data_IF_358752706208
#
_entry.id   IF_358752706208
#
_cell.length_a   1.000
_cell.length_b   1.000
_cell.length_c   1.000
_cell.angle_alpha   90.00
_cell.angle_beta   90.00
_cell.angle_gamma   90.00
#
_symmetry.space_group_name_H-M   'P 1'
#
loop_
_entity.id
_entity.type
_entity.pdbx_description
1 polymer ?
#
# COMPACT_ATOMS: atom_id res chain seq x y z
N UNK A 1 20.56 -22.20 25.01
CA UNK A 1 20.36 -21.51 24.07
C UNK A 1 18.60 -21.75 23.43
N UNK A 2 17.98 -21.26 23.90
CA UNK A 2 16.92 -21.08 23.68
C UNK A 2 15.82 -19.70 24.47
N UNK A 3 15.69 -19.10 24.24
CA UNK A 3 15.24 -17.29 24.11
C UNK A 3 15.26 -16.52 23.46
N UNK A 4 15.40 -16.60 21.97
CA UNK A 4 14.79 -15.23 21.47
C UNK A 4 13.50 -15.65 20.37
N UNK A 5 12.86 -16.37 20.08
CA UNK A 5 11.48 -16.75 19.49
C UNK A 5 10.10 -15.96 20.18
N UNK A 6 10.30 -15.90 21.88
CA UNK A 6 8.68 -15.04 22.14
C UNK A 6 8.49 -13.59 22.26
N UNK A 7 9.20 -12.58 21.17
CA UNK A 7 9.15 -11.33 21.26
C UNK A 7 8.27 -10.56 20.60
N UNK A 8 7.84 -11.70 19.33
CA UNK A 8 6.80 -10.05 18.90
C UNK A 8 5.28 -10.69 18.79
N UNK A 9 4.85 -10.64 20.11
CA UNK A 9 3.51 -10.84 19.88
C UNK A 9 2.76 -10.18 21.19
N UNK A 10 3.42 -9.27 21.42
CA UNK A 10 2.89 -8.81 22.77
C UNK A 10 3.01 -7.63 22.88
N UNK A 11 2.90 -5.96 22.14
CA UNK A 11 2.74 -4.64 22.07
C UNK A 11 1.34 -4.31 21.38
N UNK A 12 0.35 -4.42 21.19
CA UNK A 12 -1.04 -3.38 20.53
C UNK A 12 -2.00 -3.76 21.86
N UNK A 13 -1.80 -3.02 22.97
CA UNK A 13 -2.42 -2.16 23.87
C UNK A 13 -1.66 -1.15 24.51
N UNK A 14 -2.21 0.04 23.84
CA UNK A 14 -2.33 1.55 24.40
C UNK A 14 -2.50 2.31 23.13
N UNK A 15 -3.39 2.74 22.68
CA UNK A 15 -3.95 3.90 21.96
C UNK A 15 -5.27 4.06 21.89
N UNK A 16 -6.07 4.36 23.09
CA UNK A 16 -7.66 4.56 23.51
C UNK A 16 -7.52 5.86 23.20
N UNK A 17 -8.11 5.96 21.87
CA UNK A 17 -8.93 7.07 21.26
C UNK A 17 -10.40 6.35 20.53
N UNK A 18 -11.39 6.01 21.33
CA UNK A 18 -12.24 5.27 20.68
C UNK A 18 -13.15 6.50 20.37
N UNK A 19 -13.11 6.39 18.82
CA UNK A 19 -14.09 6.99 17.97
C UNK A 19 -14.73 5.58 17.61
N UNK A 20 -16.07 5.22 17.84
CA UNK A 20 -17.11 4.46 17.48
C UNK A 20 -17.28 5.51 16.34
N UNK A 21 -16.65 4.60 14.99
CA UNK A 21 -17.28 4.04 14.03
C UNK A 21 -17.90 3.58 13.52
N UNK A 22 -19.41 3.83 13.21
CA UNK A 22 -20.05 2.74 12.90
C UNK A 22 -19.35 1.80 12.32
N UNK A 23 -19.81 0.85 12.36
CA UNK A 23 -19.87 -0.58 11.21
C UNK A 23 -19.40 -0.28 10.13
N UNK A 24 -18.87 -0.51 9.13
CA UNK A 24 -19.00 -0.08 7.86
C UNK A 24 -20.21 -1.14 6.81
N UNK A 25 -20.86 -0.66 6.49
CA UNK A 25 -22.27 -1.83 5.94
C UNK A 25 -21.73 -2.95 5.40
N UNK A 26 -21.65 -4.36 6.19
CA UNK A 26 -20.52 -4.96 6.14
C UNK A 26 -20.50 -5.75 5.36
N UNK A 27 -18.60 -5.47 5.08
CA UNK A 27 -18.39 -6.47 4.13
C UNK A 27 -18.30 -7.43 3.99
N UNK A 28 -18.60 -8.68 2.62
CA UNK A 28 -19.29 -10.15 3.52
C UNK A 28 -17.21 -10.12 2.74
N UNK A 29 -17.11 -10.95 4.09
CA UNK A 29 -15.96 -12.26 4.23
C UNK A 29 -15.72 -13.46 4.03
N UNK A 30 -15.29 -13.73 3.27
CA UNK A 30 -15.10 -15.57 3.25
C UNK A 30 -14.09 -16.17 3.24
N UNK A 31 -13.72 -17.03 4.31
CA UNK A 31 -12.37 -17.42 5.19
C UNK A 31 -12.71 -18.58 4.53
N UNK A 32 -10.87 -18.96 4.71
CA UNK A 32 -10.51 -20.17 4.22
C UNK A 32 -11.02 -20.74 3.28
N UNK A 33 -10.61 -20.24 2.24
CA UNK A 33 -10.61 -20.51 0.72
C UNK A 33 -9.31 -20.82 0.27
N UNK A 34 -9.83 -22.62 0.10
CA UNK A 34 -8.42 -23.25 -0.55
C UNK A 34 -8.28 -23.25 -2.00
N UNK A 35 -6.92 -22.40 -2.19
CA UNK A 35 -6.50 -22.33 -3.41
C UNK A 35 -6.12 -23.31 -4.29
N UNK A 36 -5.88 -24.00 -3.28
CA UNK A 36 -4.89 -25.33 -4.01
C UNK A 36 -5.22 -26.33 -2.71
N UNK A 37 -4.90 -27.62 -2.86
CA UNK A 37 -4.77 -28.70 -1.64
C UNK A 37 -3.90 -28.63 -0.74
N UNK A 38 -4.05 -28.34 0.76
CA UNK A 38 -2.96 -28.26 1.54
C UNK A 38 -1.32 -28.82 1.72
N UNK A 39 -0.79 -28.95 1.39
CA UNK A 39 0.64 -29.50 1.38
C UNK A 39 1.79 -28.38 2.25
N UNK A 40 2.29 -29.48 3.42
CA UNK A 40 2.13 -30.78 3.25
C UNK A 40 0.41 -31.09 4.07
N UNK A 41 -0.39 -32.32 4.39
CA UNK A 41 -1.31 -32.08 4.80
C UNK A 41 -1.83 -31.34 6.37
N UNK A 42 -2.32 -31.04 6.58
CA UNK A 42 -2.98 -29.84 7.34
C UNK A 42 -2.41 -28.42 7.59
N UNK A 43 -1.70 -28.07 6.43
CA UNK A 43 -1.33 -26.88 6.09
C UNK A 43 -1.81 -25.73 5.77
N UNK A 44 -2.48 -24.58 6.65
CA UNK A 44 -3.06 -23.31 5.85
C UNK A 44 -2.26 -22.73 4.99
N UNK A 45 -1.24 -22.84 4.09
CA UNK A 45 -0.27 -22.31 3.51
C UNK A 45 -0.92 -22.29 2.18
N UNK A 46 -2.54 -22.74 1.69
CA UNK A 46 -2.75 -23.14 0.57
C UNK A 46 -4.33 -22.34 0.61
N UNK A 47 -4.30 -21.46 2.00
CA UNK A 47 -6.04 -20.64 2.33
C UNK A 47 -5.83 -18.97 1.86
N UNK A 48 -6.75 -18.49 1.48
CA UNK A 48 -6.90 -16.94 1.55
C UNK A 48 -8.15 -16.76 2.33
N UNK A 49 -8.24 -15.26 2.51
CA UNK A 49 -9.79 -14.88 3.07
C UNK A 49 -9.68 -13.58 1.85
N UNK A 50 -10.78 -13.70 1.55
CA UNK A 50 -11.58 -12.42 0.50
C UNK A 50 -12.10 -11.87 1.45
N UNK A 51 -12.58 -10.24 1.49
CA UNK A 51 -13.45 -9.63 1.82
C UNK A 51 -13.82 -8.34 0.92
N UNK A 52 -14.52 -8.43 0.90
CA UNK A 52 -15.73 -7.76 -0.24
C UNK A 52 -16.66 -6.66 -0.07
N UNK A 53 -16.66 -5.67 -0.67
CA UNK A 53 -16.94 -3.81 -0.08
C UNK A 53 -18.30 -4.49 -0.30
N UNK A 54 -19.49 -4.11 0.44
CA UNK A 54 -20.91 -3.78 0.40
C UNK A 54 -21.48 -3.10 -0.71
N UNK A 55 -20.28 -2.57 -1.15
CA UNK A 55 -21.08 -1.33 -2.42
C UNK A 55 -19.79 -1.06 -2.93
N UNK A 56 -19.98 -0.66 -4.61
CA UNK A 56 -18.98 -0.18 -5.31
C UNK A 56 -19.19 -0.36 -6.38
N UNK A 57 -18.19 -0.40 -7.74
CA UNK A 57 -18.46 -0.95 -9.15
C UNK A 57 -17.45 -2.33 -9.04
N UNK A 58 -18.51 -2.57 -10.00
CA UNK A 58 -18.58 -4.08 -10.41
C UNK A 58 -18.06 -4.44 -11.88
N UNK A 59 -17.03 -5.29 -12.21
CA UNK A 59 -16.17 -5.85 -11.59
C UNK A 59 -15.51 -4.83 -10.64
N UNK A 60 -14.82 -5.15 -9.74
CA UNK A 60 -13.73 -4.48 -8.28
C UNK A 60 -12.51 -4.70 -8.36
N UNK A 61 -11.25 -3.88 -8.23
CA UNK A 61 -9.85 -4.24 -8.36
C UNK A 61 -10.14 -5.33 -6.98
N UNK A 62 -9.12 -5.44 -6.90
CA UNK A 62 -8.58 -6.15 -6.23
C UNK A 62 -7.15 -5.90 -5.66
N UNK A 63 -7.08 -5.82 -4.27
CA UNK A 63 -5.39 -5.85 -3.41
C UNK A 63 -5.20 -7.47 -3.04
N UNK A 64 -4.26 -8.03 -2.75
CA UNK A 64 -3.76 -9.41 -2.57
C UNK A 64 -3.01 -8.67 -1.30
N UNK A 65 -3.20 -9.16 -0.06
CA UNK A 65 -1.94 -8.98 1.01
C UNK A 65 -1.01 -10.20 1.20
N UNK A 66 -0.31 -9.88 1.93
CA UNK A 66 0.66 -11.18 2.40
C UNK A 66 1.24 -10.32 3.58
N UNK A 67 1.06 -10.73 4.58
CA UNK A 67 1.74 -10.06 5.99
C UNK A 67 3.24 -10.56 6.52
N UNK A 68 4.19 -10.22 6.58
CA UNK A 68 5.49 -10.81 7.02
C UNK A 68 5.43 -11.95 8.26
N UNK A 69 6.18 -12.58 7.98
CA UNK A 69 6.34 -13.70 9.04
C UNK A 69 8.30 -13.84 9.07
N UNK A 70 8.61 -14.15 8.47
CA UNK A 70 10.12 -14.39 8.06
C UNK A 70 10.44 -15.44 7.55
N UNK A 71 9.39 -16.00 6.86
CA UNK A 71 9.05 -16.79 5.82
C UNK A 71 8.13 -18.43 6.90
N UNK A 72 8.63 -17.88 8.10
CA UNK A 72 8.14 -19.01 9.30
C UNK A 72 7.06 -19.54 9.63
N UNK A 73 5.96 -18.74 9.24
CA UNK A 73 4.38 -18.91 9.66
C UNK A 73 3.87 -19.30 8.00
N UNK A 74 3.06 -20.46 7.91
CA UNK A 74 1.92 -20.47 7.23
C UNK A 74 0.46 -19.87 6.75
N UNK A 75 0.63 -18.52 8.25
CA UNK A 75 -1.02 -18.07 8.42
C UNK A 75 -0.31 -16.71 8.69
N UNK A 76 -0.57 -15.66 7.45
CA UNK A 76 -0.51 -14.38 6.97
C UNK A 76 -1.51 -13.43 7.27
N UNK A 77 -3.02 -14.18 7.90
CA UNK A 77 -4.46 -13.43 7.48
C UNK A 77 -4.40 -12.52 9.01
N UNK A 78 -3.67 -12.94 10.01
CA UNK A 78 -4.15 -11.69 11.19
C UNK A 78 -4.88 -10.68 10.78
N UNK A 79 -4.15 -9.85 10.11
CA UNK A 79 -4.32 -8.27 9.51
C UNK A 79 -5.29 -8.01 8.12
N UNK A 80 -5.83 -9.09 8.16
CA UNK A 80 -6.79 -8.95 6.70
C UNK A 80 -8.04 -8.11 7.11
N UNK A 81 -8.70 -8.19 8.38
CA UNK A 81 -9.42 -6.96 8.65
C UNK A 81 -9.29 -5.47 8.79
N UNK A 82 -8.13 -5.51 9.23
CA UNK A 82 -7.69 -3.80 9.32
C UNK A 82 -7.47 -3.44 7.91
N UNK A 83 -6.40 -4.05 6.79
CA UNK A 83 -6.02 -3.88 5.87
C UNK A 83 -7.62 -3.87 4.55
N UNK A 84 -8.72 -4.64 5.14
CA UNK A 84 -10.14 -4.59 4.77
C UNK A 84 -10.62 -3.04 5.04
N UNK A 85 -10.13 -2.69 6.23
CA UNK A 85 -10.92 -1.60 6.65
C UNK A 85 -10.95 -0.21 5.84
N UNK A 86 -9.53 -0.58 5.29
CA UNK A 86 -8.34 0.68 4.66
C UNK A 86 -9.59 0.74 3.69
N UNK A 87 -9.45 -0.26 2.76
CA UNK A 87 -9.34 -0.48 1.25
C UNK A 87 -10.92 -1.31 0.81
N UNK A 88 -11.80 -1.55 1.49
CA UNK A 88 -13.44 -1.87 1.04
C UNK A 88 -14.01 -0.65 0.84
N UNK A 89 -13.64 0.08 2.02
CA UNK A 89 -14.73 1.52 1.60
C UNK A 89 -14.44 2.67 0.56
N UNK A 90 -12.98 2.10 -0.29
CA UNK A 90 -12.81 2.56 -1.50
C UNK A 90 -13.02 1.55 -2.64
N UNK A 91 -14.02 1.07 -2.30
CA UNK A 91 -14.14 -0.21 -3.78
C UNK A 91 -13.33 -1.40 -3.91
N UNK A 92 -12.46 -1.50 -3.08
CA UNK A 92 -11.41 -2.47 -3.81
C UNK A 92 -12.00 -3.79 -2.79
N UNK A 93 -12.01 -5.28 -3.57
CA UNK A 93 -12.00 -6.44 -2.75
C UNK A 93 -10.32 -6.41 -2.24
N UNK A 94 -10.07 -6.89 -0.88
CA UNK A 94 -8.82 -7.45 -0.48
C UNK A 94 -9.06 -9.02 -0.71
N UNK A 95 -7.75 -9.73 -0.76
CA UNK A 95 -7.37 -11.09 -0.44
C UNK A 95 -6.63 -11.27 0.34
N UNK A 96 -6.26 -11.87 1.02
CA UNK A 96 -5.23 -11.71 2.12
C UNK A 96 -4.90 -13.34 2.45
N UNK A 97 -3.44 -13.52 1.79
CA UNK A 97 -3.36 -14.65 1.82
C UNK A 97 -2.17 -15.38 2.01
N UNK A 98 -2.46 -16.72 2.75
CA UNK A 98 -0.97 -17.78 3.10
C UNK A 98 -0.39 -18.46 2.01
N UNK A 99 0.53 -18.88 2.55
CA UNK A 99 2.05 -19.74 1.48
C UNK A 99 2.64 -20.35 2.54
N UNK A 100 3.01 -21.21 1.71
CA UNK A 100 4.35 -22.71 2.76
C UNK A 100 5.11 -21.95 3.26
N UNK A 101 5.03 -22.07 4.80
CA UNK A 101 6.46 -21.69 5.22
C UNK A 101 7.77 -21.77 4.66
N UNK A 102 9.16 -21.62 5.34
CA UNK A 102 10.23 -22.59 5.13
C UNK A 102 10.32 -23.89 5.45
N UNK A 103 9.71 -23.73 6.74
CA UNK A 103 9.85 -25.29 7.59
C UNK A 103 8.81 -26.36 6.47
N UNK A 104 7.80 -26.06 5.67
CA UNK A 104 7.08 -26.86 5.10
C UNK A 104 7.84 -27.26 4.03
N UNK A 105 8.20 -25.94 2.77
CA UNK A 105 8.70 -26.69 1.84
C UNK A 105 9.97 -24.95 1.67
N UNK A 106 10.94 -25.25 0.54
CA UNK A 106 12.05 -24.06 0.71
C UNK A 106 11.68 -23.83 -0.73
N UNK A 107 12.09 -22.24 -0.86
CA UNK A 107 12.13 -21.67 -2.42
C UNK A 107 12.56 -22.52 -3.23
N UNK A 108 11.23 -22.89 -4.39
CA UNK A 108 10.38 -21.49 -4.84
C UNK A 108 8.97 -21.88 -4.43
N UNK A 109 8.85 -22.54 -3.48
CA UNK A 109 7.49 -22.66 -2.95
C UNK A 109 6.64 -22.01 -2.95
N UNK A 110 6.95 -20.80 -1.68
CA UNK A 110 6.18 -19.57 -1.78
C UNK A 110 5.76 -18.84 -2.56
N UNK A 111 6.85 -18.58 -3.70
CA UNK A 111 6.91 -17.66 -4.95
C UNK A 111 5.39 -18.45 -5.75
N UNK A 112 5.19 -19.84 -5.91
CA UNK A 112 4.70 -20.65 -6.65
C UNK A 112 3.47 -20.88 -5.67
N UNK A 113 2.93 -20.92 -4.08
CA UNK A 113 1.93 -20.76 -3.85
C UNK A 113 1.51 -19.12 -3.92
N UNK A 114 1.92 -18.11 -3.76
CA UNK A 114 1.52 -16.49 -4.02
C UNK A 114 0.44 -16.69 -5.70
N UNK A 115 1.62 -16.85 -6.36
CA UNK A 115 1.40 -16.98 -7.86
C UNK A 115 0.09 -18.19 -7.99
N UNK A 116 0.01 -19.14 -7.45
CA UNK A 116 -1.39 -19.83 -7.54
C UNK A 116 -2.90 -19.22 -6.96
N UNK A 117 -2.47 -19.17 -5.62
CA UNK A 117 -3.50 -17.81 -5.06
C UNK A 117 -3.87 -16.82 -6.32
N UNK A 118 -3.27 -16.25 -6.93
CA UNK A 118 -3.48 -14.80 -7.98
C UNK A 118 -4.25 -15.90 -9.25
N UNK A 119 -3.88 -16.42 -9.65
CA UNK A 119 -4.43 -17.89 -10.81
C UNK A 119 -5.67 -18.08 -10.56
N UNK A 120 -6.06 -18.21 -8.89
CA UNK A 120 -6.85 -18.81 -8.43
C UNK A 120 -7.84 -17.99 -8.57
N UNK A 121 -7.70 -17.11 -7.59
CA UNK A 121 -8.44 -15.24 -7.64
C UNK A 121 -9.05 -14.79 -9.25
N UNK A 122 -8.06 -15.13 -9.99
CA UNK A 122 -8.61 -14.97 -11.84
C UNK A 122 -9.55 -15.86 -12.50
N UNK A 123 -9.06 -16.68 -12.19
CA UNK A 123 -9.98 -17.87 -12.71
C UNK A 123 -11.61 -17.66 -12.21
N UNK A 124 -11.71 -17.04 -10.65
CA UNK A 124 -12.96 -17.22 -10.02
C UNK A 124 -13.08 -16.11 -9.73
N UNK A 125 -12.79 -15.00 -10.71
CA UNK A 125 -12.96 -13.33 -10.92
C UNK A 125 -14.53 -12.94 -11.17
N UNK A 126 -15.24 -13.85 -12.35
CA UNK A 126 -16.74 -13.65 -11.91
C UNK A 126 -17.48 -13.84 -10.69
N UNK A 127 -17.32 -15.45 -9.97
CA UNK A 127 -17.59 -15.62 -8.49
C UNK A 127 -17.76 -14.24 -7.40
N UNK A 128 -16.42 -13.50 -7.65
CA UNK A 128 -15.97 -12.64 -6.45
C UNK A 128 -16.19 -10.99 -6.92
N UNK A 129 -16.68 -11.16 -8.49
CA UNK A 129 -17.07 -9.81 -8.89
C UNK A 129 -15.48 -9.02 -9.15
N UNK A 130 -14.65 -9.59 -9.38
CA UNK A 130 -13.35 -8.69 -9.58
C UNK A 130 -12.99 -8.65 -11.07
N UNK A 131 -11.89 -7.22 -11.38
CA UNK A 131 -11.75 -6.89 -12.08
C UNK A 131 -10.37 -7.48 -12.72
N UNK A 132 -10.29 -8.47 -13.47
CA UNK A 132 -9.02 -8.77 -13.73
C UNK A 132 -7.54 -8.22 -14.30
N UNK A 133 -7.91 -6.97 -14.34
CA UNK A 133 -7.12 -6.09 -15.31
C UNK A 133 -6.10 -5.25 -14.14
N UNK A 134 -7.44 -5.41 -12.88
CA UNK A 134 -6.84 -4.73 -11.76
C UNK A 134 -6.43 -5.29 -10.40
N UNK A 135 -5.15 -6.09 -10.65
CA UNK A 135 -4.52 -6.64 -9.30
C UNK A 135 -3.88 -5.66 -8.84
N UNK A 136 -3.66 -5.16 -7.82
CA UNK A 136 -2.62 -4.88 -6.95
C UNK A 136 -1.87 -6.58 -5.72
N UNK A 137 -1.11 -6.25 -5.44
CA UNK A 137 -0.34 -6.75 -4.72
C UNK A 137 0.71 -5.90 -3.46
N UNK A 138 0.37 -6.22 -2.42
CA UNK A 138 0.89 -5.31 -1.17
C UNK A 138 1.60 -6.63 0.05
N UNK A 139 2.50 -5.91 0.58
CA UNK A 139 2.82 -6.93 1.98
C UNK A 139 4.18 -6.29 2.65
N UNK A 140 4.51 -6.72 3.71
CA UNK A 140 4.70 -6.21 5.03
C UNK A 140 6.56 -7.13 4.95
N UNK A 141 7.86 -6.96 5.19
CA UNK A 141 9.01 -8.09 5.44
C UNK A 141 9.16 -9.00 4.27
N UNK A 142 8.71 -10.41 4.84
CA UNK A 142 8.59 -11.24 3.95
C UNK A 142 7.82 -11.65 2.53
N UNK A 143 6.14 -10.75 3.19
CA UNK A 143 5.77 -10.55 2.73
C UNK A 143 5.82 -9.47 1.23
N UNK A 144 6.57 -8.06 1.74
CA UNK A 144 6.74 -7.27 0.91
C UNK A 144 8.20 -8.59 -0.44
N UNK A 145 8.86 -8.94 -0.14
CA UNK A 145 9.68 -10.11 -0.61
C UNK A 145 8.92 -10.48 -1.29
N UNK A 146 7.83 -11.27 -1.54
CA UNK A 146 6.89 -11.94 -1.95
C UNK A 146 5.84 -10.96 -3.08
N UNK A 147 5.59 -9.98 -2.24
CA UNK A 147 5.00 -8.98 -3.38
C UNK A 147 5.96 -8.30 -5.01
N UNK A 148 7.00 -8.25 -3.87
CA UNK A 148 8.33 -7.94 -5.23
C UNK A 148 8.70 -9.07 -6.03
N UNK A 149 8.21 -10.52 -5.61
CA UNK A 149 8.84 -11.83 -6.39
C UNK A 149 7.22 -11.54 -7.46
N UNK A 150 6.19 -11.40 -7.18
CA UNK A 150 5.42 -11.35 -7.74
C UNK A 150 5.10 -10.56 -9.20
N UNK A 151 5.59 -8.78 -8.52
CA UNK A 151 6.07 -8.13 -9.37
C UNK A 151 6.72 -8.05 -10.58
N UNK A 152 8.16 -8.60 -10.10
CA UNK A 152 8.94 -8.65 -10.97
C UNK A 152 9.09 -9.83 -12.14
N UNK A 153 8.10 -11.11 -11.35
CA UNK A 153 8.61 -11.96 -12.15
C UNK A 153 7.46 -13.12 -12.75
N UNK A 154 6.34 -11.88 -13.52
CA UNK A 154 5.41 -12.17 -14.35
C UNK A 154 5.92 -12.94 -15.42
N UNK A 155 5.51 -13.85 -16.16
CA UNK A 155 5.97 -14.76 -17.08
C UNK A 155 7.07 -15.54 -17.24
N UNK A 156 7.59 -15.42 -15.67
CA UNK A 156 8.70 -16.41 -15.37
C UNK A 156 8.54 -17.74 -15.59
N UNK A 157 8.44 -18.41 -16.61
CA UNK A 157 8.34 -19.87 -16.14
C UNK A 157 8.47 -20.56 -14.63
N UNK A 158 10.15 -20.70 -14.46
CA UNK A 158 10.43 -21.45 -13.49
C UNK A 158 9.52 -20.86 -12.19
N UNK A 159 9.01 -20.27 -11.83
CA UNK A 159 8.35 -18.90 -10.97
C UNK A 159 6.90 -19.24 -10.84
N UNK A 160 6.57 -19.80 -12.44
CA UNK A 160 4.59 -19.81 -12.53
C UNK A 160 4.51 -21.13 -11.44
N UNK A 161 4.84 -22.40 -11.26
CA UNK A 161 4.47 -23.73 -10.48
C UNK A 161 3.59 -24.49 -11.09
N UNK A 162 3.05 -25.09 -10.75
CA UNK A 162 2.33 -26.28 -10.91
C UNK A 162 0.95 -26.11 -9.89
N UNK A 163 0.90 -25.30 -8.96
CA UNK A 163 0.42 -25.32 -7.88
C UNK A 163 -1.04 -24.95 -7.76
N UNK A 164 -2.40 -25.42 -7.84
CA UNK A 164 -3.47 -24.76 -7.77
C UNK A 164 -4.27 -25.09 -9.14
N UNK A 165 -4.52 -23.89 -9.55
CA UNK A 165 -5.07 -23.12 -10.71
C UNK A 165 -4.34 -22.61 -11.78
N UNK A 166 -3.70 -23.84 -13.14
CA UNK A 166 -3.02 -23.81 -13.98
C UNK A 166 -3.60 -23.07 -15.11
N UNK A 167 -2.97 -22.59 -16.52
CA UNK A 167 -3.61 -21.90 -17.79
C UNK A 167 -4.22 -20.35 -17.61
N UNK A 168 -3.70 -19.70 -16.45
CA UNK A 168 -4.08 -18.26 -16.45
C UNK A 168 -3.17 -17.41 -15.76
N UNK A 169 -3.55 -16.35 -16.39
CA UNK A 169 -1.94 -15.46 -15.85
C UNK A 169 -1.86 -15.24 -14.04
N UNK A 170 -0.46 -15.45 -13.69
CA UNK A 170 -0.29 -14.96 -12.27
C UNK A 170 -0.35 -13.39 -12.23
N UNK A 171 0.28 -12.54 -13.10
CA UNK A 171 1.04 -11.24 -13.46
C UNK A 171 -0.25 -10.32 -12.25
N UNK A 172 -0.01 -9.11 -11.51
CA UNK A 172 -0.26 -7.98 -11.08
C UNK A 172 0.11 -6.64 -11.57
N UNK A 173 -0.30 -5.62 -11.33
CA UNK A 173 -0.70 -4.45 -12.50
C UNK A 173 -0.19 -3.57 -11.43
N UNK A 174 0.34 -3.72 -10.13
CA UNK A 174 0.22 -2.50 -9.24
C UNK A 174 1.12 -3.25 -8.13
N UNK A 175 2.18 -2.86 -7.53
CA UNK A 175 2.46 -3.72 -6.20
C UNK A 175 2.82 -2.32 -5.33
N UNK A 176 3.06 -2.87 -4.10
CA UNK A 176 3.09 -1.44 -3.09
C UNK A 176 4.06 -2.89 -2.00
N UNK A 177 5.19 -2.54 -1.09
CA UNK A 177 5.79 -3.31 -0.13
C UNK A 177 6.87 -2.26 0.60
N UNK A 178 6.81 -2.84 2.19
CA UNK A 178 7.63 -2.21 3.21
C UNK A 178 8.58 -3.05 3.68
N UNK A 179 9.50 -2.51 3.77
CA UNK A 179 10.73 -2.91 4.15
C UNK A 179 10.70 -4.25 3.94
N UNK A 180 11.08 -4.58 2.49
CA UNK A 180 11.38 -5.78 2.18
C UNK A 180 13.22 -6.29 2.06
N UNK A 181 13.62 -7.31 2.03
CA UNK A 181 15.05 -8.18 2.03
C UNK A 181 14.96 -7.84 0.51
N UNK A 182 15.80 -8.06 -0.30
CA UNK A 182 16.46 -8.26 -1.33
C UNK A 182 17.15 -8.99 -1.73
N UNK A 183 18.03 -8.53 -1.75
CA UNK A 183 19.99 -9.39 -1.56
C UNK A 183 20.67 -10.24 -0.60
N UNK A 184 20.29 -10.93 -0.60
CA UNK A 184 20.52 -11.67 0.67
C UNK A 184 21.86 -11.86 1.27
N UNK A 185 22.52 -11.79 0.19
CA UNK A 185 24.39 -12.00 0.35
C UNK A 185 24.83 -10.66 0.94
N UNK A 186 24.30 -9.53 1.43
CA UNK A 186 24.44 -8.13 1.14
C UNK A 186 24.01 -7.98 2.15
N UNK A 187 23.21 -8.50 3.23
CA UNK A 187 22.17 -7.97 4.05
C UNK A 187 23.46 -7.83 5.38
N UNK A 188 24.31 -8.76 5.94
CA UNK A 188 25.27 -8.83 6.86
C UNK A 188 26.09 -7.46 6.83
N UNK A 189 26.50 -7.22 5.71
CA UNK A 189 27.36 -6.03 5.30
C UNK A 189 26.67 -5.03 5.68
N UNK A 190 25.21 -4.82 5.10
CA UNK A 190 24.52 -3.47 5.31
C UNK A 190 23.87 -3.30 6.98
N UNK A 191 23.82 -4.20 7.70
CA UNK A 191 23.85 -4.06 9.17
C UNK A 191 24.08 -2.85 10.13
N UNK A 192 23.07 -2.18 10.61
CA UNK A 192 23.43 -0.92 11.39
C UNK A 192 24.83 -1.35 12.30
N UNK A 193 25.24 -0.25 12.21
CA UNK A 193 26.76 -0.20 13.30
C UNK A 193 26.75 -0.24 14.17
N UNK A 194 25.03 -0.45 15.15
CA UNK A 194 24.74 -0.84 16.43
C UNK A 194 24.23 -1.96 16.51
N UNK A 195 24.22 -2.87 15.24
CA UNK A 195 23.83 -4.12 15.16
C UNK A 195 23.12 -4.37 14.28
N UNK A 196 22.49 -6.22 13.91
CA UNK A 196 21.36 -6.51 13.40
C UNK A 196 21.44 -7.73 13.21
N UNK A 197 20.61 -8.04 12.81
CA UNK A 197 20.39 -9.73 12.32
C UNK A 197 21.33 -10.81 12.03
N UNK A 198 22.00 -11.42 12.64
CA UNK A 198 22.89 -12.45 11.53
C UNK A 198 22.78 -12.95 10.30
N UNK A 199 22.54 -12.53 9.44
CA UNK A 199 21.86 -13.26 7.90
C UNK A 199 22.41 -14.29 7.58
N UNK A 200 24.09 -14.40 7.78
CA UNK A 200 24.49 -15.51 7.45
C UNK A 200 24.65 -16.74 7.94
N UNK A 201 23.81 -16.57 9.34
CA UNK A 201 23.51 -17.82 9.96
C UNK A 201 23.13 -18.75 9.38
N UNK A 202 23.74 -20.17 9.55
CA UNK A 202 22.74 -21.28 8.68
C UNK A 202 21.02 -21.47 9.26
N UNK A 203 20.86 -20.64 10.50
CA UNK A 203 19.39 -20.31 10.96
C UNK A 203 18.49 -19.54 10.80
N UNK A 204 19.39 -18.42 9.73
CA UNK A 204 18.49 -17.05 9.22
C UNK A 204 17.52 -17.57 8.19
N UNK A 205 16.50 -16.47 8.62
CA UNK A 205 15.27 -16.79 7.69
C UNK A 205 15.57 -17.15 6.87
N UNK A 206 16.58 -16.20 5.87
CA UNK A 206 16.79 -16.74 4.40
C UNK A 206 17.50 -17.95 4.05
N UNK A 207 18.63 -18.35 4.99
CA UNK A 207 19.13 -19.72 4.66
C UNK A 207 18.30 -20.59 4.68
N UNK A 208 16.79 -20.62 6.20
CA UNK A 208 16.14 -21.61 6.06
C UNK A 208 15.28 -21.50 4.80
N UNK A 209 14.76 -20.48 4.20
CA UNK A 209 13.68 -20.01 2.81
C UNK A 209 15.06 -21.05 1.67
N UNK A 210 15.75 -20.53 1.03
CA UNK A 210 16.80 -20.78 0.36
C UNK A 210 17.51 -22.43 0.62
N UNK A 211 17.29 -23.06 1.61
CA UNK A 211 17.38 -24.57 2.16
C UNK A 211 18.84 -24.54 2.57
N UNK A 212 20.04 -23.33 2.42
CA UNK A 212 21.29 -23.71 2.24
C UNK A 212 21.38 -22.17 3.42
N UNK A 213 22.90 -22.45 3.74
CA UNK A 213 23.60 -21.10 4.32
C UNK A 213 23.66 -20.11 3.39
N UNK A 214 23.49 -19.08 2.98
CA UNK A 214 23.17 -17.96 1.85
C UNK A 214 24.55 -17.73 1.01
N UNK A 215 25.70 -18.12 1.83
CA UNK A 215 27.10 -17.51 1.58
C UNK A 215 27.65 -18.87 0.67
N UNK A 216 27.13 -20.08 1.03
CA UNK A 216 27.35 -21.09 0.58
C UNK A 216 26.34 -21.71 -0.74
N UNK A 217 25.24 -20.93 -0.97
CA UNK A 217 24.52 -21.13 -2.40
C UNK A 217 24.18 -20.00 -3.14
N UNK A 218 25.15 -19.11 -3.72
CA UNK A 218 24.74 -17.87 -4.33
C UNK A 218 23.69 -18.06 -5.40
N UNK A 219 24.05 -19.29 -6.30
CA UNK A 219 23.01 -19.67 -7.33
C UNK A 219 21.52 -20.02 -6.84
N UNK A 220 21.12 -20.07 -5.98
CA UNK A 220 19.67 -20.39 -5.08
C UNK A 220 19.40 -19.03 -4.24
N UNK A 221 20.52 -18.08 -3.64
CA UNK A 221 20.20 -16.53 -3.44
C UNK A 221 19.96 -15.93 -4.75
N UNK A 222 20.50 -15.76 -5.71
CA UNK A 222 20.44 -15.39 -7.07
C UNK A 222 19.00 -15.53 -7.27
N UNK A 223 18.69 -16.61 -7.45
CA UNK A 223 17.02 -17.17 -8.01
C UNK A 223 15.81 -17.18 -7.05
N UNK A 224 16.28 -16.70 -5.50
CA UNK A 224 15.58 -16.18 -4.79
C UNK A 224 15.47 -14.52 -4.53
N UNK A 225 16.19 -13.76 -5.40
CA UNK A 225 16.30 -12.12 -5.53
C UNK A 225 15.78 -11.69 -6.25
N UNK A 226 14.82 -10.52 -6.12
CA UNK A 226 13.65 -10.33 -6.78
C UNK A 226 14.43 -9.42 -8.20
N UNK A 227 15.22 -9.03 -7.44
CA UNK A 227 16.14 -7.82 -8.94
C UNK A 227 16.59 -8.73 -10.05
N UNK A 228 16.56 -10.21 -9.92
CA UNK A 228 17.22 -11.22 -11.23
C UNK A 228 16.31 -10.81 -12.21
N UNK A 229 15.47 -10.57 -11.63
CA UNK A 229 14.09 -10.41 -12.85
C UNK A 229 13.48 -9.34 -12.95
N UNK A 230 13.83 -8.22 -12.94
CA UNK A 230 13.68 -6.45 -13.00
C UNK A 230 13.57 -6.42 -14.47
N UNK A 231 12.96 -6.02 -15.09
CA UNK A 231 12.90 -5.06 -16.43
C UNK A 231 11.77 -4.23 -16.94
N UNK A 232 11.72 -3.32 -17.67
CA UNK A 232 11.38 -2.31 -17.80
C UNK A 232 10.09 -2.34 -18.49
N UNK A 233 9.35 -3.59 -18.67
CA UNK A 233 8.16 -3.47 -18.60
C UNK A 233 6.92 -4.02 -17.68
N UNK A 234 8.29 -4.60 -16.65
CA UNK A 234 7.51 -4.56 -14.87
C UNK A 234 6.89 -3.62 -14.30
N UNK A 235 5.43 -3.97 -13.65
CA UNK A 235 4.45 -2.80 -12.88
C UNK A 235 4.79 -2.30 -12.36
N UNK A 236 4.63 -1.03 -11.92
CA UNK A 236 4.78 0.36 -11.07
C UNK A 236 5.20 -0.58 -9.54
N UNK A 237 6.26 -0.03 -9.27
CA UNK A 237 6.44 -0.50 -7.27
C UNK A 237 6.34 0.82 -6.60
N UNK A 238 5.96 0.80 -5.69
CA UNK A 238 6.08 1.93 -4.18
C UNK A 238 6.33 1.11 -3.47
N UNK A 239 7.61 1.86 -2.89
CA UNK A 239 8.18 0.84 -1.51
C UNK A 239 9.22 1.44 -1.01
N UNK A 240 8.66 1.41 0.93
CA UNK A 240 8.70 2.03 2.02
C UNK A 240 10.05 1.02 3.13
N UNK A 241 10.81 2.12 3.26
CA UNK A 241 11.82 1.05 4.35
C UNK A 241 12.34 2.41 5.62
N UNK A 242 12.59 2.34 6.39
CA UNK A 242 13.22 2.79 7.53
C UNK A 242 15.16 3.08 7.60
N UNK A 243 15.07 3.80 7.76
CA UNK A 243 17.04 4.12 7.78
C UNK A 243 16.95 3.37 9.08
N UNK A 244 16.32 3.24 10.34
CA UNK A 244 17.05 2.87 11.42
C UNK A 244 16.24 1.37 11.47
N UNK A 245 16.36 0.40 10.28
CA UNK A 245 15.92 -1.28 10.17
C UNK A 245 17.09 -1.73 10.77
N UNK A 246 17.18 -2.53 11.61
CA UNK A 246 18.06 -3.21 12.26
C UNK A 246 17.77 -4.98 11.90
N UNK A 247 16.51 -5.22 11.60
CA UNK A 247 15.92 -6.75 10.53
C UNK A 247 16.26 -6.95 9.13
N UNK A 248 15.55 -5.51 8.42
CA UNK A 248 16.03 -5.75 7.35
C UNK A 248 16.85 -4.38 7.03
N UNK A 249 18.26 -4.55 6.21
CA UNK A 249 19.12 -3.17 6.79
C UNK A 249 18.10 -2.24 5.32
N UNK A 250 17.97 -1.20 5.72
CA UNK A 250 17.64 -0.34 4.56
C UNK A 250 18.32 -0.29 3.27
N UNK A 251 19.47 -0.80 2.98
CA UNK A 251 20.31 -0.62 1.76
C UNK A 251 19.42 -1.57 0.80
N UNK A 252 18.76 -2.35 1.47
CA UNK A 252 18.05 -3.59 0.53
C UNK A 252 17.45 -2.94 -0.11
N UNK A 253 16.14 -1.87 0.07
CA UNK A 253 16.07 -1.22 -1.14
C UNK A 253 16.44 -0.27 -1.89
N UNK A 254 17.43 0.21 -1.35
CA UNK A 254 18.79 1.05 -2.25
C UNK A 254 18.90 0.33 -3.46
N UNK A 255 19.27 -0.55 -2.91
CA UNK A 255 19.88 -1.49 -4.30
C UNK A 255 18.65 -1.96 -4.91
N UNK A 256 17.49 -2.65 -4.48
CA UNK A 256 16.43 -2.74 -5.24
C UNK A 256 16.17 -1.43 -6.25
N UNK A 257 16.04 0.09 -5.77
CA UNK A 257 15.65 1.01 -6.56
C UNK A 257 17.01 1.46 -7.64
N UNK A 258 17.89 1.34 -7.32
CA UNK A 258 18.85 1.02 -8.28
C UNK A 258 18.86 -0.16 -9.35
N UNK A 259 18.77 -1.07 -9.19
CA UNK A 259 18.50 -1.39 -10.18
C UNK A 259 17.10 -1.63 -10.89
N UNK A 260 15.87 -1.02 -10.12
CA UNK A 260 14.85 -0.50 -11.21
C UNK A 260 15.29 0.22 -12.32
N UNK A 261 15.77 1.81 -11.59
CA UNK A 261 16.06 2.30 -12.36
C UNK A 261 17.00 2.07 -13.76
N UNK A 262 18.62 1.56 -13.13
CA UNK A 262 18.96 0.78 -13.96
C UNK A 262 18.38 0.05 -15.31
N UNK A 263 17.18 -0.60 -15.23
CA UNK A 263 16.57 -1.51 -16.09
C UNK A 263 15.39 -0.61 -16.82
N UNK A 264 15.63 0.95 -16.47
CA UNK A 264 14.22 2.18 -16.89
C UNK A 264 12.84 1.76 -16.50
N UNK A 265 12.65 1.10 -15.54
CA UNK A 265 11.31 0.60 -14.81
C UNK A 265 10.86 1.47 -14.14
N UNK A 266 9.41 1.37 -13.73
CA UNK A 266 9.03 2.50 -12.82
C UNK A 266 8.70 2.45 -11.48
N UNK A 267 9.53 2.74 -10.53
CA UNK A 267 9.21 2.92 -8.92
C UNK A 267 9.22 4.12 -7.81
N UNK A 268 9.11 3.80 -7.14
CA UNK A 268 8.72 5.21 -6.17
C UNK A 268 9.16 4.34 -5.13
N UNK A 269 10.57 4.56 -4.45
CA UNK A 269 10.92 4.76 -3.08
C UNK A 269 11.26 5.14 -2.00
N UNK A 270 10.13 5.25 -1.25
CA UNK A 270 9.98 6.14 0.19
C UNK A 270 11.55 5.79 1.26
N UNK A 271 12.32 6.60 2.09
CA UNK A 271 13.22 5.86 2.51
C UNK A 271 12.94 7.04 4.00
N UNK A 272 12.49 6.47 5.21
CA UNK A 272 12.01 7.08 6.50
C UNK A 272 12.86 7.05 7.45
N UNK A 273 13.54 8.41 7.84
CA UNK A 273 15.20 8.42 8.77
C UNK A 273 14.93 7.77 9.84
N UNK A 274 13.78 7.97 10.51
CA UNK A 274 13.64 7.89 12.12
C UNK A 274 13.36 6.29 12.27
N UNK A 275 12.23 5.30 11.14
CA UNK A 275 11.61 4.31 11.33
C UNK A 275 12.77 3.24 11.09
N UNK A 276 11.93 2.28 12.30
CA UNK A 276 12.75 0.69 12.40
C UNK A 276 11.69 -0.12 11.40
N UNK A 277 11.50 -1.75 11.36
CA UNK A 277 10.92 -2.30 10.73
C UNK A 277 9.18 -2.91 11.22
N UNK A 278 8.59 -1.45 11.06
CA UNK A 278 7.30 -1.43 11.46
C UNK A 278 6.30 -0.54 10.57
N UNK A 279 5.35 -1.22 10.18
CA UNK A 279 4.36 0.20 9.03
C UNK A 279 4.47 1.22 10.19
N UNK A 280 3.62 0.91 11.06
CA UNK A 280 3.25 2.33 12.23
C UNK A 280 4.58 3.69 12.29
N UNK A 281 5.96 3.06 12.53
CA UNK A 281 6.80 3.89 12.24
C UNK A 281 6.79 4.53 11.18
N UNK A 282 7.08 3.45 10.16
CA UNK A 282 6.95 4.61 8.49
C UNK A 282 6.17 5.12 8.13
N UNK A 283 4.82 5.44 8.84
CA UNK A 283 3.73 5.95 8.56
C UNK A 283 3.10 7.25 10.07
N UNK A 284 4.36 7.13 10.68
CA UNK A 284 4.06 8.13 11.84
C UNK A 284 4.13 9.70 11.30
N UNK A 285 2.97 10.27 11.82
CA UNK A 285 2.62 11.63 11.00
C UNK A 285 4.29 12.48 11.55
N UNK A 286 4.70 12.20 12.93
CA UNK A 286 6.26 12.65 13.34
C UNK A 286 7.12 12.77 12.09
N UNK A 287 7.32 11.24 11.69
CA UNK A 287 8.00 11.77 10.19
C UNK A 287 7.72 12.38 8.92
N UNK A 288 6.51 13.31 8.73
CA UNK A 288 6.10 13.69 7.33
C UNK A 288 7.12 15.32 7.40
N UNK A 289 7.19 15.13 6.44
CA UNK A 289 8.28 16.20 5.85
C UNK A 289 10.13 16.11 5.73
N UNK A 290 10.36 14.66 6.33
CA UNK A 290 11.40 14.28 6.47
C UNK A 290 11.66 12.89 5.80
N UNK A 291 10.78 12.37 4.72
CA UNK A 291 11.37 11.20 4.21
C UNK A 291 11.73 11.61 3.29
N UNK A 292 12.55 10.81 2.64
CA UNK A 292 13.53 11.06 0.83
C UNK A 292 12.92 10.18 -0.08
N UNK A 293 11.89 10.77 -0.65
CA UNK A 293 11.01 10.42 -2.04
C UNK A 293 11.93 10.12 -3.29
N UNK A 294 12.37 9.43 -3.92
CA UNK A 294 13.16 8.96 -5.15
C UNK A 294 12.14 8.05 -6.08
N UNK A 295 11.81 8.78 -7.05
CA UNK A 295 11.30 7.99 -8.24
C UNK A 295 11.38 7.82 -9.87
N UNK A 296 11.84 6.65 -10.01
CA UNK A 296 12.18 6.56 -11.37
C UNK A 296 11.26 5.88 -12.43
N UNK A 297 11.72 6.70 -13.70
CA UNK A 297 10.93 6.14 -14.92
C UNK A 297 11.31 6.70 -16.20
N UNK A 298 11.04 5.77 -17.09
CA UNK A 298 12.12 5.89 -18.22
C UNK A 298 13.53 6.22 -18.05
N UNK A 299 14.19 5.30 -17.18
CA UNK A 299 15.18 5.66 -17.15
C UNK A 299 16.40 7.11 -15.78
N UNK A 300 15.22 7.77 -15.74
CA UNK A 300 15.10 9.28 -15.42
C UNK A 300 15.05 8.88 -13.48
N UNK A 301 15.74 9.94 -12.91
CA UNK A 301 15.60 9.69 -11.32
C UNK A 301 15.06 11.07 -11.13
N UNK A 302 13.94 11.51 -9.97
CA UNK A 302 13.77 12.60 -9.38
C UNK A 302 13.73 12.31 -8.10
N UNK A 303 14.37 13.47 -7.11
CA UNK A 303 14.30 12.99 -5.79
C UNK A 303 13.81 14.55 -4.88
N UNK A 304 13.06 13.80 -4.31
CA UNK A 304 12.50 15.21 -3.34
C UNK A 304 12.31 14.93 -2.01
N UNK A 305 12.18 15.81 -0.70
CA UNK A 305 12.13 15.13 1.09
C UNK A 305 10.41 15.78 0.97
N UNK A 306 9.75 15.13 2.00
CA UNK A 306 8.56 15.12 2.51
C UNK A 306 7.44 15.56 1.26
N UNK A 307 7.25 15.01 0.17
CA UNK A 307 6.26 14.97 -1.06
C UNK A 307 5.02 13.77 -0.93
N UNK A 308 5.57 12.93 -0.08
CA UNK A 308 4.70 11.57 -0.10
C UNK A 308 4.02 11.32 1.20
N UNK A 309 4.60 12.20 2.60
CA UNK A 309 3.86 11.47 3.99
C UNK A 309 3.30 9.95 4.10
N UNK A 310 4.04 9.39 4.07
CA UNK A 310 3.73 7.80 4.16
C UNK A 310 2.32 7.62 5.01
N UNK A 311 1.67 7.02 4.57
CA UNK A 311 -0.20 7.46 5.16
C UNK A 311 -0.83 6.17 4.20
N UNK A 312 -1.89 5.50 4.51
CA UNK A 312 -2.40 4.74 4.33
C UNK A 312 -3.63 5.59 2.67
N UNK A 313 -4.31 6.47 2.73
CA UNK A 313 -4.87 7.81 1.75
C UNK A 313 -3.51 7.84 0.63
N UNK A 314 -2.60 8.53 0.91
CA UNK A 314 -1.54 8.48 0.24
C UNK A 314 -0.97 7.23 -0.85
N UNK A 315 -0.67 5.72 -0.32
CA UNK A 315 -0.71 5.00 -0.73
C UNK A 315 -1.58 4.57 -1.62
N UNK A 316 -3.07 4.29 -1.32
CA UNK A 316 -4.42 4.49 -1.85
C UNK A 316 -4.38 5.35 -3.21
N UNK A 317 -4.81 6.14 -3.39
CA UNK A 317 -3.81 7.71 -4.32
C UNK A 317 -3.01 6.77 -5.71
N UNK A 318 -1.77 7.09 -4.61
CA UNK A 318 -0.78 5.67 -5.86
C UNK A 318 -1.19 4.71 -6.32
N UNK A 319 -1.67 3.40 -5.46
CA UNK A 319 -2.22 2.53 -6.11
C UNK A 319 -3.37 2.55 -6.98
N UNK A 320 -4.60 3.41 -6.51
CA UNK A 320 -5.48 4.15 -7.60
C UNK A 320 -5.07 4.54 -8.99
N UNK A 321 -3.78 5.01 -9.06
CA UNK A 321 -3.11 5.68 -10.46
C UNK A 321 -2.64 4.88 -11.02
N UNK A 322 -1.87 3.71 -10.47
CA UNK A 322 -1.44 2.61 -10.76
C UNK A 322 -2.12 1.72 -11.82
N UNK A 323 -3.41 1.05 -11.03
CA UNK A 323 -4.67 0.50 -11.48
C UNK A 323 -5.31 1.47 -12.27
N UNK A 324 -4.98 2.36 -12.66
CA UNK A 324 -6.23 3.55 -13.93
C UNK A 324 -7.45 3.58 -13.33
N UNK A 325 -7.57 3.78 -11.88
CA UNK A 325 -8.69 3.85 -11.35
C UNK A 325 -9.09 5.39 -11.31
N UNK A 326 -8.42 6.13 -11.28
CA UNK A 326 -8.59 7.61 -11.72
C UNK A 326 -8.64 8.24 -10.03
N UNK A 327 -8.67 9.32 -9.39
CA UNK A 327 -8.72 9.90 -8.19
C UNK A 327 -10.48 9.45 -7.75
N UNK A 328 -10.81 9.33 -6.44
CA UNK A 328 -11.83 9.17 -5.44
C UNK A 328 -12.59 10.08 -5.67
N UNK A 329 -12.05 10.92 -5.88
CA UNK A 329 -13.43 12.32 -6.10
C UNK A 329 -12.69 13.86 -7.48
N UNK A 330 -13.50 14.20 -7.34
CA UNK A 330 -13.69 15.47 -8.16
C UNK A 330 -14.04 16.63 -7.14
N UNK A 331 -12.94 17.87 -7.85
CA UNK A 331 -13.24 19.15 -6.54
C UNK A 331 -13.43 20.36 -8.21
N UNK A 332 -14.56 21.04 -8.25
CA UNK A 332 -14.64 21.93 -8.92
C UNK A 332 -14.51 23.22 -7.70
N UNK A 333 -13.50 24.41 -8.35
CA UNK A 333 -13.53 25.66 -7.39
C UNK A 333 -13.79 27.09 -8.07
N UNK A 334 -14.48 27.71 -7.35
CA UNK A 334 -14.77 28.87 -8.31
C UNK A 334 -14.49 30.12 -7.24
N UNK A 335 -14.25 31.17 -7.71
CA UNK A 335 -13.95 32.33 -6.82
C UNK A 335 -15.04 33.62 -7.70
N UNK A 336 -15.86 34.79 -6.98
CA UNK A 336 -16.04 36.12 -7.49
C UNK A 336 -15.24 36.72 -6.64
N UNK A 337 -14.55 37.79 -7.20
CA UNK A 337 -13.51 38.44 -6.14
C UNK A 337 -14.11 40.61 -6.26
N UNK A 338 -13.75 40.78 -5.30
CA UNK A 338 -14.10 42.06 -4.97
C UNK A 338 -13.01 42.28 -4.04
N UNK A 339 -12.54 44.23 -4.25
CA UNK A 339 -12.22 44.94 -3.09
C UNK A 339 -11.53 44.16 -1.88
N UNK A 340 -10.09 43.65 -1.84
CA UNK A 340 -9.46 42.66 -0.60
C UNK A 340 -10.24 41.91 0.07
N UNK A 341 -11.79 41.07 -0.96
CA UNK A 341 -12.16 40.07 -0.72
C UNK A 341 -12.78 39.08 -1.67
N UNK A 342 -12.94 38.02 -1.30
CA UNK A 342 -13.82 37.00 -2.16
C UNK A 342 -14.66 35.38 -1.60
N UNK A 343 -15.88 35.54 -2.60
CA UNK A 343 -16.32 34.10 -2.39
C UNK A 343 -15.16 33.12 -2.57
N UNK A 344 -15.51 31.73 -2.15
CA UNK A 344 -15.07 30.64 -2.75
C UNK A 344 -16.43 29.75 -2.74
N UNK A 345 -16.45 28.90 -3.86
CA UNK A 345 -17.57 28.29 -4.31
C UNK A 345 -16.42 26.58 -4.58
N UNK A 346 -17.00 25.60 -3.66
CA UNK A 346 -16.46 24.22 -3.94
C UNK A 346 -17.41 23.47 -4.16
N UNK A 347 -17.46 22.54 -5.39
CA UNK A 347 -18.26 21.54 -5.80
C UNK A 347 -17.54 19.97 -5.60
N UNK A 348 -17.54 19.53 -4.68
CA UNK A 348 -17.05 18.05 -4.29
C UNK A 348 -17.77 16.99 -5.22
N UNK A 349 -17.09 16.31 -6.06
CA UNK A 349 -17.87 14.82 -6.25
C UNK A 349 -17.27 14.00 -6.02
N UNK A 350 -18.09 12.53 -5.49
CA UNK A 350 -17.24 11.08 -5.31
C UNK A 350 -17.18 10.38 -6.88
N UNK A 351 -16.25 10.23 -6.99
CA UNK A 351 -16.13 9.37 -8.14
C UNK A 351 -16.06 8.40 -7.93
N UNK A 352 -15.44 7.56 -6.61
CA UNK A 352 -15.63 6.61 -6.31
C UNK A 352 -16.72 5.37 -6.14
N UNK A 353 -16.36 4.32 -5.85
CA UNK A 353 -17.26 3.17 -5.84
C UNK A 353 -18.47 2.96 -4.84
N UNK A 354 -17.89 3.69 -3.75
CA UNK A 354 -18.58 3.44 -2.50
C UNK A 354 -19.03 5.09 -1.87
N UNK A 355 -20.17 5.23 -1.37
CA UNK A 355 -20.48 6.28 -0.74
C UNK A 355 -19.61 7.04 0.13
N UNK A 356 -19.25 8.50 0.15
CA UNK A 356 -18.98 8.48 1.49
C UNK A 356 -19.55 9.48 2.13
N UNK A 357 -19.14 9.50 3.24
CA UNK A 357 -20.02 10.00 4.78
C UNK A 357 -19.50 10.58 5.34
N UNK A 358 -19.96 11.75 6.32
CA UNK A 358 -19.18 12.62 7.04
C UNK A 358 -17.60 13.48 6.88
N UNK A 359 -17.96 13.56 5.37
CA UNK A 359 -16.90 13.96 4.14
C UNK A 359 -16.00 15.19 4.89
N UNK A 360 -14.74 15.63 4.71
CA UNK A 360 -13.99 16.32 5.06
C UNK A 360 -13.43 17.00 3.82
N UNK A 361 -13.04 17.98 3.13
CA UNK A 361 -12.23 18.88 1.68
C UNK A 361 -11.43 19.71 2.35
N UNK A 362 -10.10 19.33 1.86
CA UNK A 362 -9.21 19.90 2.46
C UNK A 362 -8.19 20.75 1.31
N UNK A 363 -7.45 21.81 1.65
CA UNK A 363 -6.58 22.45 1.00
C UNK A 363 -6.10 23.41 1.49
N UNK A 364 -4.54 23.69 1.10
CA UNK A 364 -3.70 24.74 1.93
C UNK A 364 -3.48 25.67 0.70
N UNK A 365 -3.12 27.07 1.33
CA UNK A 365 -3.22 28.10 0.79
C UNK A 365 -1.45 28.53 0.25
N UNK A 366 -1.88 29.02 -1.12
CA UNK A 366 -0.36 29.57 -1.81
C UNK A 366 -0.16 30.84 -1.02
N UNK A 367 -1.01 31.79 -0.45
CA UNK A 367 -0.82 33.38 -0.32
C UNK A 367 -1.34 33.30 1.35
N UNK A 368 -2.16 34.66 1.74
CA UNK A 368 -2.62 35.27 2.87
C UNK A 368 -4.22 35.08 3.43
N UNK A 369 -4.65 34.27 2.78
CA UNK A 369 -5.91 34.15 2.48
C UNK A 369 -6.95 33.36 3.82
N UNK A 370 -7.66 34.70 4.11
CA UNK A 370 -8.62 33.97 5.69
C UNK A 370 -10.10 34.20 5.94
N UNK A 371 -10.47 32.76 5.93
CA UNK A 371 -11.55 32.59 5.55
C UNK A 371 -12.45 33.18 6.98
N UNK A 372 -13.44 33.90 6.38
CA UNK A 372 -14.31 34.96 7.60
C UNK A 372 -15.72 34.51 7.93
N UNK A 373 -16.26 33.59 7.00
CA UNK A 373 -17.58 33.22 6.71
C UNK A 373 -17.43 32.06 6.26
N UNK A 374 -18.48 30.35 6.44
CA UNK A 374 -19.13 29.93 5.32
C UNK A 374 -20.02 28.90 5.22
N UNK A 375 -20.34 28.28 4.32
CA UNK A 375 -22.26 28.02 4.29
C UNK A 375 -21.80 26.38 3.74
N UNK A 376 -23.30 25.36 3.97
CA UNK A 376 -23.03 24.29 3.88
C UNK A 376 -21.64 23.40 4.48
N UNK A 377 -20.82 24.21 5.40
CA UNK A 377 -20.17 23.85 5.74
C UNK A 377 -19.56 23.78 6.83
N UNK A 378 -18.72 23.28 8.06
CA UNK A 378 -17.95 23.82 8.95
C UNK A 378 -16.50 23.93 8.74
N UNK A 379 -16.03 24.93 8.46
CA UNK A 379 -14.93 25.52 8.15
C UNK A 379 -13.98 25.29 9.33
N UNK A 380 -12.90 24.98 9.25
CA UNK A 380 -11.70 25.38 10.32
C UNK A 380 -10.40 25.72 9.27
N UNK A 381 -9.65 26.85 10.14
CA UNK A 381 -8.18 27.50 9.50
C UNK A 381 -7.28 27.50 10.50
N UNK A 382 -6.07 26.76 9.95
CA UNK A 382 -4.92 27.25 10.70
C UNK A 382 -4.13 27.36 9.83
N UNK A 383 -3.47 28.72 10.03
CA UNK A 383 -2.14 29.36 9.08
C UNK A 383 -2.74 28.98 7.50
N UNK A 384 -2.02 28.61 6.43
CA UNK A 384 -2.84 28.51 5.39
C UNK A 384 -3.50 27.19 5.15
N UNK A 385 -3.46 26.26 6.51
CA UNK A 385 -4.48 24.94 5.84
C UNK A 385 -5.69 25.13 6.57
N UNK A 386 -6.79 24.57 5.39
CA UNK A 386 -7.65 24.81 5.78
C UNK A 386 -8.44 23.06 5.62
N UNK A 387 -9.28 23.34 6.32
CA UNK A 387 -10.14 22.33 6.68
C UNK A 387 -11.95 22.38 6.59
N UNK A 388 -12.67 22.06 5.84
CA UNK A 388 -14.21 22.12 5.41
C UNK A 388 -14.94 20.91 5.73
N UNK A 389 -15.87 20.63 6.79
CA UNK A 389 -16.36 19.21 7.23
C UNK A 389 -17.91 19.69 6.60
N UNK A 390 -18.76 18.59 6.78
CA UNK A 390 -20.07 18.69 6.19
C UNK A 390 -20.94 19.08 7.14
N UNK A 391 -21.78 19.88 7.36
CA UNK A 391 -23.12 20.30 7.73
C UNK A 391 -23.86 19.20 8.68
N UNK A 392 -23.74 18.34 8.81
CA UNK A 392 -24.88 17.19 8.65
C UNK A 392 -25.93 16.93 8.07
N UNK A 393 -26.61 17.78 7.33
CA UNK A 393 -27.72 17.65 6.60
C UNK A 393 -27.31 17.00 5.44
N UNK A 394 -25.85 16.97 4.90
CA UNK A 394 -25.15 17.04 3.53
C UNK A 394 -23.76 15.92 3.85
N UNK A 395 -24.11 15.68 4.94
CA UNK A 395 -23.07 14.17 4.96
C UNK A 395 -22.60 13.18 4.25
N UNK A 396 -23.46 13.19 3.28
CA UNK A 396 -23.55 11.76 2.25
C UNK A 396 -23.34 12.07 1.04
N UNK A 397 -22.33 11.62 0.27
CA UNK A 397 -22.34 11.58 -1.39
C UNK A 397 -22.13 10.23 -1.55
N UNK A 398 -23.46 10.27 -2.65
CA UNK A 398 -22.96 8.93 -3.16
C UNK A 398 -22.42 8.83 -4.25
N UNK A 399 -21.97 7.20 -4.54
CA UNK A 399 -20.95 7.53 -6.12
C UNK A 399 -21.47 8.34 -6.81
N UNK A 400 -21.04 8.85 -7.71
CA UNK A 400 -21.22 9.71 -9.25
C UNK A 400 -21.79 10.99 -8.52
N UNK A 401 -22.20 11.23 -7.28
CA UNK A 401 -23.03 12.03 -6.35
C UNK A 401 -21.87 13.97 -5.83
N UNK A 402 -22.60 14.87 -5.64
CA UNK A 402 -21.75 16.04 -5.45
C UNK A 402 -22.39 16.23 -4.25
N UNK A 403 -21.55 17.40 -3.60
CA UNK A 403 -22.17 18.08 -2.42
C UNK A 403 -21.45 19.69 -3.01
N UNK A 404 -22.11 20.61 -1.81
CA UNK A 404 -21.27 21.82 -2.57
C UNK A 404 -21.66 22.32 -0.90
N UNK A 405 -20.18 23.49 -1.22
CA UNK A 405 -20.45 24.35 0.00
C UNK A 405 -19.75 25.69 -0.39
N UNK A 406 -19.45 26.60 0.48
CA UNK A 406 -19.07 28.33 0.16
C UNK A 406 -18.80 28.38 0.96
N UNK A 407 -17.94 29.87 1.22
CA UNK A 407 -16.97 30.45 2.18
C UNK A 407 -16.59 32.06 1.75
N UNK A 408 -16.58 32.96 2.28
CA UNK A 408 -16.45 34.46 2.61
C UNK A 408 -15.15 34.37 3.12
N UNK A 409 -13.87 35.15 2.56
CA UNK A 409 -12.64 35.28 2.87
C UNK A 409 -12.05 36.48 2.35
N UNK A 410 -10.79 37.43 2.96
CA UNK A 410 -9.96 38.04 2.49
C UNK A 410 -8.84 37.54 2.02
N UNK A 411 -8.38 38.42 1.14
CA UNK A 411 -6.80 38.36 1.09
C UNK A 411 -6.15 39.59 0.47
N UNK A 412 -4.85 39.83 0.64
CA UNK A 412 -4.09 41.05 0.15
C UNK A 412 -2.97 40.28 -0.94
N UNK A 413 -3.17 40.72 -2.15
CA UNK A 413 -2.33 40.56 -3.25
C UNK A 413 -3.43 39.03 -3.67
N UNK A 414 -2.50 38.28 -4.89
CA UNK A 414 -2.58 37.59 -5.50
C UNK A 414 -3.77 36.47 -4.62
N UNK A 415 -5.01 36.39 -5.31
CA UNK A 415 -6.00 35.35 -4.78
C UNK A 415 -5.68 33.55 -5.84
N UNK A 416 -4.34 33.38 -5.03
CA UNK A 416 -4.11 32.40 -6.48
C UNK A 416 -4.96 30.73 -5.76
N UNK A 417 -5.80 30.15 -6.41
CA UNK A 417 -6.32 29.05 -6.28
C UNK A 417 -5.41 27.72 -5.99
N UNK A 418 -5.66 26.94 -4.93
CA UNK A 418 -5.26 26.27 -4.17
C UNK A 418 -4.81 24.96 -5.12
N UNK A 419 -3.28 24.36 -5.03
CA UNK A 419 -2.56 23.55 -6.03
C UNK A 419 -3.50 21.80 -6.22
N UNK A 420 -3.86 21.42 -4.83
CA UNK A 420 -4.25 20.35 -4.57
C UNK A 420 -5.82 20.63 -3.68
N UNK A 421 -6.61 19.86 -3.53
CA UNK A 421 -8.22 19.51 -2.72
C UNK A 421 -7.58 17.72 -1.97
N UNK A 422 -8.45 17.36 -0.87
CA UNK A 422 -8.07 16.46 -0.60
C UNK A 422 -9.60 16.05 -0.21
N UNK A 423 -10.26 14.95 -0.47
CA UNK A 423 -11.45 14.39 0.42
C UNK A 423 -11.53 13.48 0.97
N UNK A 424 -10.89 13.62 2.40
CA UNK A 424 -10.64 12.32 3.79
C UNK A 424 -10.02 12.28 3.64
N UNK A 425 -9.03 13.41 3.25
CA UNK A 425 -7.32 12.80 2.65
C UNK A 425 -7.15 12.08 1.61
N UNK A 426 -7.93 11.95 1.13
CA UNK A 426 -7.77 10.95 -0.58
C UNK A 426 -7.39 12.76 -1.33
N UNK A 427 -6.46 12.69 -2.62
CA UNK A 427 -6.27 13.50 -3.20
C UNK A 427 -6.96 13.31 -4.43
N UNK A 428 -8.14 14.92 -4.85
CA UNK A 428 -9.12 14.54 -5.59
C UNK A 428 -8.63 15.38 -7.10
N UNK A 429 -9.07 14.94 -7.99
CA UNK A 429 -8.90 15.71 -9.34
C UNK A 429 -9.72 17.29 -9.55
N UNK A 430 -8.87 18.07 -9.71
CA UNK A 430 -9.23 19.73 -9.93
C UNK A 430 -9.78 19.42 -11.04
N UNK A 431 -11.00 19.92 -11.23
CA UNK A 431 -12.14 19.87 -12.92
C UNK A 431 -12.23 21.58 -12.19
N UNK A 432 -12.58 22.08 -14.16
CA UNK A 432 -12.30 23.44 -14.12
C UNK A 432 -13.91 24.08 -13.80
#
# INVERSE_FOLDING_TARGET
MATVVGMAMTMLAALGVSVALAPPAHAQVISDIAYAPAQPAGSRGHLLDIYLPSTGMTPRPLLIWHSGSAWTSDDSKPLGAEIAAVFNPLGFAVAVVNVRSSAQAIFPAQVHDIKAAIRYLRANAATYQLDTNRFAMAGDSSGAWLTQMAVFSGGVTALEGTVGTTGVSSAVHVGLSFYSPTDFLQMNAQNLPTGGLDHNSPASPESLLVGCPIQTCPAAVAAANPMTYVDSGDPPLLFLHGQADFLVPHGQSVLLFNRIKAQCGNATFVSVPAADHMMVQIMDPAQYGNETVRTTANCGETVSTGTLNPSWPNFTTWLRSGLKLGNACEVTYSTGVWNGAFNGGVVVKNTGASPVQNWTVSWTWSGNQQITSAWNATVTQTGAQVTARDAGHNSYIGPGSSQSFGFSATATGTNAIPAQFKMNNIVCTRVP
#
